data_IF_240170108134
#
_entry.id   IF_240170108134
#
_cell.length_a   1.000
_cell.length_b   1.000
_cell.length_c   1.000
_cell.angle_alpha   90.00
_cell.angle_beta   90.00
_cell.angle_gamma   90.00
#
_symmetry.space_group_name_H-M   'P 1'
#
loop_
_entity.id
_entity.type
_entity.pdbx_description
1 polymer ?
#
# COMPACT_ATOMS: atom_id res chain seq x y z
N UNK A 1 30.18 -2.21 5.57
CA UNK A 1 29.12 -1.77 4.12
C UNK A 1 28.96 -3.45 4.54
N UNK A 2 27.81 -3.82 4.39
CA UNK A 2 27.30 -5.42 4.46
C UNK A 2 27.32 -5.31 2.82
N UNK A 3 28.63 -6.32 1.72
CA UNK A 3 28.24 -6.31 0.54
C UNK A 3 27.32 -7.55 0.33
N UNK A 4 25.87 -7.55 -0.10
CA UNK A 4 25.44 -8.64 -0.26
C UNK A 4 25.57 -8.89 -1.81
N UNK A 5 25.96 -10.10 -1.19
CA UNK A 5 26.41 -11.00 -2.52
C UNK A 5 25.23 -10.63 -3.89
N UNK A 6 26.44 -10.07 -4.97
CA UNK A 6 25.74 -9.97 -5.98
C UNK A 6 24.97 -10.67 -6.96
N UNK A 7 25.33 -11.93 -6.58
CA UNK A 7 24.69 -13.17 -7.44
C UNK A 7 23.30 -13.06 -6.79
N UNK A 8 23.10 -13.27 -5.43
CA UNK A 8 21.67 -13.60 -4.91
C UNK A 8 20.55 -12.16 -4.98
N UNK A 9 21.60 -10.80 -5.02
CA UNK A 9 20.63 -9.79 -5.76
C UNK A 9 20.30 -9.76 -7.04
N UNK A 10 20.60 -10.42 -7.74
CA UNK A 10 20.82 -10.57 -9.42
C UNK A 10 19.34 -11.76 -9.40
N UNK A 11 19.21 -12.72 -8.72
CA UNK A 11 18.22 -13.64 -8.55
C UNK A 11 16.85 -13.25 -8.22
N UNK A 12 16.90 -12.02 -7.74
CA UNK A 12 15.23 -11.71 -7.73
C UNK A 12 14.87 -10.44 -8.72
N UNK A 13 13.26 -10.95 -9.38
CA UNK A 13 13.67 -9.75 -10.27
C UNK A 13 13.02 -8.71 -9.72
N UNK A 14 13.51 -7.77 -10.73
CA UNK A 14 13.66 -6.39 -10.64
C UNK A 14 12.97 -5.59 -9.89
N UNK A 15 11.56 -5.93 -10.04
CA UNK A 15 10.32 -5.21 -9.61
C UNK A 15 10.31 -5.84 -8.10
N UNK A 16 10.88 -6.67 -7.55
CA UNK A 16 10.46 -6.85 -6.08
C UNK A 16 12.35 -7.29 -5.83
N UNK A 17 12.82 -6.09 -6.05
CA UNK A 17 14.48 -5.78 -5.41
C UNK A 17 14.65 -4.09 -4.36
N UNK A 18 13.48 -3.69 -4.87
CA UNK A 18 13.46 -2.62 -3.84
C UNK A 18 12.23 -1.84 -3.60
N UNK A 19 11.24 -1.82 -2.44
CA UNK A 19 10.18 -1.11 -2.27
C UNK A 19 9.47 0.08 -3.02
N UNK A 20 10.34 0.97 -3.68
CA UNK A 20 9.82 2.20 -4.34
C UNK A 20 9.15 1.45 -5.73
N UNK A 21 10.14 -0.17 -6.16
CA UNK A 21 9.57 0.04 -7.56
C UNK A 21 8.48 -0.62 -8.13
N UNK A 22 7.38 -1.79 -6.93
CA UNK A 22 6.24 -1.89 -7.15
C UNK A 22 5.30 -1.03 -6.55
N UNK A 23 5.57 -0.36 -5.53
CA UNK A 23 4.50 0.82 -4.93
C UNK A 23 4.41 1.37 -6.20
N UNK A 24 5.54 2.45 -6.35
CA UNK A 24 5.11 3.63 -7.45
C UNK A 24 4.47 3.30 -8.31
N UNK A 25 5.16 1.95 -9.39
CA UNK A 25 4.40 1.56 -10.74
C UNK A 25 3.31 1.31 -10.55
N UNK A 26 3.10 0.52 -9.41
CA UNK A 26 1.51 0.01 -9.17
C UNK A 26 0.65 1.10 -8.28
N UNK A 27 0.91 2.15 -7.63
CA UNK A 27 0.33 3.27 -7.29
C UNK A 27 0.33 4.33 -8.73
N UNK A 28 1.15 4.72 -9.52
CA UNK A 28 0.68 5.48 -10.77
C UNK A 28 0.01 4.55 -11.93
N UNK A 29 -0.19 3.57 -12.18
CA UNK A 29 -0.98 2.54 -12.85
C UNK A 29 -1.93 2.96 -12.59
N UNK A 30 -2.27 2.55 -10.67
CA UNK A 30 -3.74 2.65 -10.11
C UNK A 30 -4.39 3.88 -10.46
N UNK A 31 -3.31 4.93 -10.37
CA UNK A 31 -3.62 6.26 -10.45
C UNK A 31 -4.64 6.46 -11.87
N UNK A 32 -4.16 6.18 -12.67
CA UNK A 32 -4.56 6.54 -14.33
C UNK A 32 -5.75 5.41 -14.29
N UNK A 33 -6.00 3.83 -13.82
CA UNK A 33 -7.40 3.16 -13.57
C UNK A 33 -8.18 3.85 -13.05
N UNK A 34 -7.85 4.24 -11.90
CA UNK A 34 -8.88 4.98 -10.67
C UNK A 34 -9.50 6.39 -11.40
N UNK A 35 -9.05 7.08 -11.53
CA UNK A 35 -8.87 8.40 -12.35
C UNK A 35 -10.56 8.11 -13.75
N UNK A 36 -9.85 7.13 -14.64
CA UNK A 36 -10.30 6.45 -15.86
C UNK A 36 -11.96 6.52 -15.21
N UNK A 37 -11.81 4.88 -14.21
CA UNK A 37 -13.18 4.31 -13.88
C UNK A 37 -13.60 5.04 -13.33
N UNK A 38 -12.93 6.94 -12.46
CA UNK A 38 -14.25 7.39 -11.62
C UNK A 38 -14.94 8.55 -12.94
N UNK A 39 -14.34 9.22 -13.40
CA UNK A 39 -14.60 9.84 -14.63
C UNK A 39 -15.83 9.24 -15.33
N UNK A 40 -15.48 8.13 -16.11
CA UNK A 40 -16.55 7.58 -16.90
C UNK A 40 -17.80 7.07 -15.40
N UNK A 41 -17.17 7.15 -14.21
CA UNK A 41 -18.77 7.03 -13.47
C UNK A 41 -19.26 8.54 -13.40
N UNK A 42 -18.89 9.48 -13.09
CA UNK A 42 -19.44 10.91 -13.43
C UNK A 42 -19.98 11.31 -14.46
N UNK A 43 -19.25 10.78 -15.94
CA UNK A 43 -20.26 10.91 -16.57
C UNK A 43 -21.79 10.15 -17.05
N UNK A 44 -21.92 8.83 -16.14
CA UNK A 44 -22.80 8.06 -16.02
C UNK A 44 -22.42 7.36 -16.85
N UNK A 45 -21.58 6.78 -17.28
CA UNK A 45 -21.27 5.54 -18.41
C UNK A 45 -21.50 4.51 -17.93
N UNK A 46 -21.59 4.38 -16.35
CA UNK A 46 -21.56 3.22 -15.68
C UNK A 46 -23.22 3.06 -15.09
N UNK A 47 -24.06 2.16 -16.30
CA UNK A 47 -25.22 2.02 -16.38
C UNK A 47 -25.72 0.77 -15.52
N UNK A 48 -25.87 0.65 -14.03
CA UNK A 48 -25.85 -1.04 -13.36
C UNK A 48 -25.37 -1.47 -12.64
N UNK A 49 -24.24 -1.00 -12.43
CA UNK A 49 -22.99 -1.35 -11.41
C UNK A 49 -22.41 -0.36 -10.96
N UNK A 50 -22.46 -0.34 -9.70
CA UNK A 50 -21.39 0.52 -8.32
C UNK A 50 -20.20 -0.57 -7.26
N UNK A 51 -19.50 -0.24 -7.32
CA UNK A 51 -18.78 -0.45 -5.87
C UNK A 51 -19.88 -0.51 -4.49
N UNK A 52 -19.62 -1.16 -3.27
CA UNK A 52 -20.50 -0.53 -2.30
C UNK A 52 -19.88 0.49 -1.70
N UNK A 53 -20.97 1.36 -1.33
CA UNK A 53 -20.88 2.88 -0.85
C UNK A 53 -20.71 3.68 -2.18
N UNK A 54 -21.34 3.32 -3.41
CA UNK A 54 -21.35 3.90 -4.61
C UNK A 54 -19.42 4.86 -5.05
N UNK A 55 -20.00 4.89 -6.17
CA UNK A 55 -18.52 5.48 -6.96
C UNK A 55 -17.39 6.62 -6.28
N UNK A 56 -18.33 7.58 -5.84
CA UNK A 56 -18.22 9.05 -4.67
C UNK A 56 -17.12 8.34 -3.88
N UNK A 57 -17.78 7.43 -2.96
CA UNK A 57 -17.07 6.89 -1.83
C UNK A 57 -15.79 5.83 -1.71
N UNK A 58 -15.94 4.95 -3.16
CA UNK A 58 -14.70 4.55 -3.75
C UNK A 58 -13.48 5.33 -3.88
N UNK A 59 -14.05 6.41 -5.05
CA UNK A 59 -13.25 6.97 -5.44
C UNK A 59 -12.57 8.17 -4.65
N UNK A 60 -13.04 8.58 -3.24
CA UNK A 60 -12.33 9.58 -2.15
C UNK A 60 -11.10 8.58 -1.48
N UNK A 61 -11.90 7.37 -1.48
CA UNK A 61 -11.21 6.27 -0.51
C UNK A 61 -10.03 5.78 -1.29
N UNK A 62 -9.90 5.28 -2.52
CA UNK A 62 -9.28 4.67 -3.46
C UNK A 62 -7.98 5.82 -3.20
N UNK A 63 -8.22 7.26 -3.30
CA UNK A 63 -7.38 8.77 -3.93
C UNK A 63 -6.39 8.19 -2.46
N UNK A 64 -6.56 8.39 -1.36
CA UNK A 64 -6.18 8.54 -0.42
C UNK A 64 -5.31 7.20 -0.07
N UNK A 65 -6.42 5.97 0.52
CA UNK A 65 -5.79 5.00 1.27
C UNK A 65 -5.03 3.59 -0.17
N UNK A 66 -5.89 4.15 -1.44
CA UNK A 66 -5.42 2.85 -2.40
C UNK A 66 -3.77 4.01 -2.68
N UNK A 67 -4.17 5.18 -4.00
CA UNK A 67 -2.49 5.43 -4.24
C UNK A 67 -2.15 6.19 -3.38
N UNK A 68 -2.82 7.02 -2.05
CA UNK A 68 -1.75 7.92 -1.30
C UNK A 68 -0.46 7.06 -0.50
N UNK A 69 -1.66 5.95 0.41
CA UNK A 69 -0.98 4.61 0.68
C UNK A 69 0.38 4.09 0.23
N UNK A 70 0.26 3.77 -1.60
CA UNK A 70 1.00 3.28 -1.74
C UNK A 70 2.25 3.99 -2.37
N UNK A 71 1.85 5.04 -2.30
CA UNK A 71 3.09 6.32 -2.87
C UNK A 71 4.03 6.13 -1.12
N UNK A 72 2.86 6.33 0.03
CA UNK A 72 4.19 6.66 1.29
C UNK A 72 4.45 5.19 1.66
N UNK A 73 3.77 3.87 1.10
CA UNK A 73 5.06 2.51 1.20
C UNK A 73 6.07 2.53 0.27
N UNK A 74 6.08 2.96 -1.14
CA UNK A 74 7.21 2.92 -1.85
C UNK A 74 8.35 4.01 -1.01
N UNK A 75 7.96 5.06 -0.90
CA UNK A 75 8.43 5.96 0.45
C UNK A 75 9.42 5.57 0.74
N UNK A 76 8.80 5.15 2.24
CA UNK A 76 9.07 4.29 3.46
C UNK A 76 9.81 2.96 3.45
N UNK A 77 9.67 2.11 2.45
CA UNK A 77 9.92 0.78 1.93
C UNK A 77 11.95 1.32 2.09
N UNK A 78 11.68 2.65 1.13
CA UNK A 78 13.50 2.76 0.28
C UNK A 78 14.32 3.71 1.48
N UNK A 79 12.88 4.98 2.12
CA UNK A 79 13.82 5.59 3.57
C UNK A 79 14.80 4.75 4.34
N UNK A 80 13.33 4.03 4.99
CA UNK A 80 13.87 3.29 6.30
C UNK A 80 15.27 2.60 5.78
N UNK A 81 15.89 1.57 4.95
CA UNK A 81 17.29 1.53 4.95
C UNK A 81 18.20 2.74 4.67
N UNK A 82 17.58 3.28 4.56
CA UNK A 82 18.54 5.06 4.49
C UNK A 82 19.08 5.12 5.82
N UNK A 83 17.88 5.39 6.49
CA UNK A 83 18.06 5.83 7.95
C UNK A 83 18.54 5.01 8.73
N UNK A 84 18.65 3.67 8.33
CA UNK A 84 18.58 2.25 9.39
C UNK A 84 20.46 1.82 8.96
N UNK A 85 20.27 1.79 8.12
CA UNK A 85 21.49 0.42 7.13
C UNK A 85 20.80 -0.59 6.88
N UNK A 86 19.89 -1.11 7.20
CA UNK A 86 18.69 -2.27 7.60
C UNK A 86 18.73 -2.51 6.31
N UNK A 87 18.78 -4.11 5.70
CA UNK A 87 18.31 -4.58 4.23
C UNK A 87 16.99 -4.29 4.14
N UNK A 88 16.11 -3.48 3.60
CA UNK A 88 15.19 -3.61 3.22
C UNK A 88 13.95 -4.27 2.75
N UNK A 89 12.87 -4.43 2.87
CA UNK A 89 12.20 -5.61 2.17
C UNK A 89 11.89 -5.38 0.68
N UNK A 90 12.72 -7.08 0.71
CA UNK A 90 13.00 -7.42 -0.93
C UNK A 90 12.28 -9.44 -1.52
N UNK A 91 11.92 -8.93 -2.43
CA UNK A 91 11.94 -10.73 -2.80
C UNK A 91 10.39 -11.15 -2.42
N UNK A 92 9.61 -11.96 -1.86
CA UNK A 92 8.80 -12.82 -1.68
C UNK A 92 8.06 -11.67 -0.41
N UNK A 93 8.80 -11.12 0.85
CA UNK A 93 7.87 -10.42 1.28
C UNK A 93 7.35 -8.82 1.10
N UNK A 94 8.60 -8.54 0.14
CA UNK A 94 7.77 -7.59 -0.97
C UNK A 94 6.50 -7.66 -1.81
N UNK A 95 6.90 -9.07 -2.48
CA UNK A 95 5.47 -9.24 -3.07
C UNK A 95 4.51 -9.27 -2.49
N UNK A 96 4.32 -10.22 -1.69
CA UNK A 96 3.22 -10.66 -0.81
C UNK A 96 2.92 -8.90 0.19
N UNK A 97 3.20 -7.97 0.35
CA UNK A 97 3.15 -6.88 0.70
C UNK A 97 2.15 -6.32 -0.28
N UNK A 98 3.10 -6.08 -1.71
CA UNK A 98 2.38 -5.27 -3.17
C UNK A 98 1.08 -6.08 -3.22
N UNK A 99 1.37 -7.56 -3.05
CA UNK A 99 -0.04 -8.63 -3.33
C UNK A 99 -1.43 -7.87 -2.69
N UNK A 100 -1.07 -8.04 -1.50
CA UNK A 100 -2.53 -7.37 -0.22
C UNK A 100 -3.13 -6.44 -0.57
N UNK A 101 -1.76 -5.43 -1.11
CA UNK A 101 -2.77 -4.18 -1.34
C UNK A 101 -3.26 -4.02 -2.67
N UNK A 102 -2.74 -4.85 -3.54
CA UNK A 102 -3.50 -4.70 -4.94
C UNK A 102 -4.71 -6.01 -4.77
N UNK A 103 -4.50 -6.80 -3.74
CA UNK A 103 -5.80 -7.78 -3.59
C UNK A 103 -7.06 -6.93 -2.89
N UNK A 104 -6.74 -5.90 -1.70
CA UNK A 104 -7.99 -5.01 -1.27
C UNK A 104 -8.20 -4.02 -2.55
N UNK A 105 -7.89 -3.50 -3.43
CA UNK A 105 -8.31 -2.67 -4.31
C UNK A 105 -9.57 -3.66 -5.07
N UNK A 106 -8.77 -4.88 -5.56
CA UNK A 106 -9.51 -5.80 -6.24
C UNK A 106 -11.01 -5.98 -6.13
N UNK A 107 -10.94 -6.36 -4.04
CA UNK A 107 -11.73 -6.89 -3.77
C UNK A 107 -12.84 -5.59 -3.74
N UNK A 108 -12.55 -4.48 -2.97
CA UNK A 108 -13.73 -3.27 -3.36
C UNK A 108 -13.96 -3.21 -4.85
N UNK A 109 -13.33 -3.12 -5.76
CA UNK A 109 -13.82 -2.98 -7.21
C UNK A 109 -14.78 -4.11 -7.51
N UNK A 110 -14.52 -5.30 -7.07
CA UNK A 110 -15.49 -6.17 -7.36
C UNK A 110 -16.59 -6.86 -6.62
N UNK A 111 -16.48 -5.93 -5.88
CA UNK A 111 -18.13 -6.20 -4.61
C UNK A 111 -17.59 -7.68 -3.93
N UNK A 112 -16.28 -7.56 -3.37
CA UNK A 112 -15.76 -8.67 -2.20
C UNK A 112 -16.76 -8.90 -1.37
N UNK A 113 -17.00 -10.10 -0.35
CA UNK A 113 -17.82 -9.56 0.66
C UNK A 113 -17.00 -8.89 1.99
N UNK A 114 -18.14 -8.13 2.51
CA UNK A 114 -17.80 -7.27 3.53
C UNK A 114 -16.24 -7.55 4.13
N UNK A 115 -16.45 -8.83 4.72
CA UNK A 115 -15.77 -9.74 5.77
C UNK A 115 -14.25 -9.04 4.94
N UNK A 116 -14.21 -9.52 4.00
CA UNK A 116 -13.07 -9.91 3.35
C UNK A 116 -12.03 -8.67 2.63
N UNK A 117 -13.52 -7.46 2.53
CA UNK A 117 -12.65 -6.23 2.04
C UNK A 117 -12.41 -5.36 3.42
N UNK A 118 -13.04 -5.74 4.70
CA UNK A 118 -12.34 -5.50 5.79
C UNK A 118 -11.03 -5.72 6.31
N UNK A 119 -11.02 -6.82 5.84
CA UNK A 119 -9.79 -7.37 6.15
C UNK A 119 -8.30 -6.97 5.27
N UNK A 120 -8.66 -6.76 3.74
CA UNK A 120 -7.94 -6.77 3.05
C UNK A 120 -7.26 -5.18 3.28
N UNK A 121 -8.41 -3.96 3.84
CA UNK A 121 -8.13 -2.68 3.52
C UNK A 121 -7.02 -2.76 4.90
N UNK A 122 -7.53 -2.91 6.41
CA UNK A 122 -7.07 -2.81 7.28
C UNK A 122 -5.65 -3.41 7.91
N UNK A 123 -5.31 -4.54 6.77
CA UNK A 123 -4.60 -5.19 7.12
C UNK A 123 -2.67 -4.52 6.23
N UNK A 124 -3.35 -3.78 5.70
CA UNK A 124 -2.29 -3.14 4.42
C UNK A 124 -1.00 -2.13 5.55
N UNK A 125 -1.66 -1.02 6.26
CA UNK A 125 -1.02 -0.27 6.54
C UNK A 125 -0.39 -0.94 8.31
N UNK A 126 -0.65 -1.61 9.01
CA UNK A 126 -0.10 -2.11 10.33
C UNK A 126 1.00 -3.44 9.70
N UNK A 127 0.69 -3.34 8.85
CA UNK A 127 2.08 -4.56 8.04
C UNK A 127 2.95 -3.92 7.82
N UNK A 128 3.15 -2.46 6.93
CA UNK A 128 3.81 -1.45 6.32
C UNK A 128 4.30 -0.81 7.76
N UNK A 129 3.51 -0.41 8.20
CA UNK A 129 3.67 -0.14 9.85
C UNK A 129 5.22 -1.22 10.73
N UNK A 130 4.75 -2.36 10.70
CA UNK A 130 5.20 -3.35 11.24
C UNK A 130 6.93 -3.46 10.77
N UNK A 131 6.54 -3.54 9.30
CA UNK A 131 7.86 -3.43 8.29
C UNK A 131 8.95 -2.49 8.76
N UNK A 132 8.48 -1.28 8.94
CA UNK A 132 9.38 -0.18 9.36
C UNK A 132 9.53 -0.07 10.70
N UNK A 133 8.57 -0.23 11.52
CA UNK A 133 9.21 -0.43 13.03
C UNK A 133 10.33 -0.99 13.27
N UNK A 134 10.08 -2.71 12.84
CA UNK A 134 11.03 -3.61 13.15
C UNK A 134 12.69 -2.84 12.59
N UNK A 135 12.87 -2.47 11.08
CA UNK A 135 13.81 -1.94 11.40
C UNK A 135 14.31 -0.20 11.89
N UNK A 136 13.50 0.57 11.97
CA UNK A 136 13.93 0.91 13.03
C UNK A 136 13.88 0.79 14.26
N UNK A 137 13.22 0.02 15.07
CA UNK A 137 13.92 -0.84 16.56
C UNK A 137 14.97 -1.74 16.58
N UNK A 138 15.39 -2.28 15.10
CA UNK A 138 16.61 -2.91 14.97
C UNK A 138 18.17 -2.42 15.69
N UNK A 139 18.00 -0.60 15.44
CA UNK A 139 19.09 0.15 15.68
C UNK A 139 18.71 1.36 16.46
N UNK A 140 17.47 1.41 16.85
CA UNK A 140 16.72 2.44 17.85
C UNK A 140 16.99 3.35 17.25
N UNK A 141 15.98 3.74 15.99
CA UNK A 141 15.93 4.85 15.47
C UNK A 141 15.18 5.67 15.86
N UNK A 142 15.60 6.36 17.05
CA UNK A 142 14.15 7.23 17.98
C UNK A 142 13.49 8.13 17.37
N UNK A 143 14.45 9.28 16.42
CA UNK A 143 13.47 10.16 15.63
C UNK A 143 12.54 9.95 14.59
N UNK A 144 12.60 8.78 13.72
CA UNK A 144 11.63 7.94 12.89
C UNK A 144 10.44 7.39 13.57
N UNK A 145 10.44 6.99 14.91
CA UNK A 145 9.43 5.99 15.35
C UNK A 145 8.08 7.06 14.97
N UNK A 146 7.83 8.32 15.02
CA UNK A 146 6.90 8.87 14.70
C UNK A 146 6.25 8.61 13.78
N UNK A 147 6.39 8.06 12.56
CA UNK A 147 6.31 7.75 11.18
C UNK A 147 5.60 6.17 11.87
N UNK A 148 5.73 5.39 12.37
CA UNK A 148 4.68 4.53 12.83
C UNK A 148 3.78 4.58 13.13
N UNK A 149 4.19 5.47 14.16
CA UNK A 149 2.46 6.32 14.50
C UNK A 149 1.62 6.64 13.45
N UNK A 150 2.39 7.60 12.44
CA UNK A 150 1.40 8.50 11.43
C UNK A 150 0.82 7.20 10.88
N UNK A 151 1.08 5.85 10.75
CA UNK A 151 0.75 4.87 9.76
C UNK A 151 -0.08 4.09 10.10
N UNK A 152 -0.11 4.33 11.48
CA UNK A 152 -1.33 3.81 13.00
C UNK A 152 -2.25 4.17 12.94
N UNK A 153 -1.93 5.81 12.83
CA UNK A 153 -3.28 7.02 12.38
C UNK A 153 -3.75 6.45 11.82
N UNK A 154 -3.13 6.59 10.72
CA UNK A 154 -3.93 5.97 9.08
C UNK A 154 -4.63 4.91 8.95
N UNK A 155 -4.01 3.92 9.45
CA UNK A 155 -5.09 2.69 9.84
C UNK A 155 -6.38 2.94 10.20
N UNK A 156 -6.46 3.73 11.42
CA UNK A 156 -7.25 3.98 12.49
C UNK A 156 -8.21 5.34 11.65
N UNK A 157 -7.84 6.10 10.49
CA UNK A 157 -8.68 6.75 9.66
C UNK A 157 -9.46 5.95 8.57
N UNK A 158 -8.54 5.03 8.10
CA UNK A 158 -9.05 4.09 7.10
C UNK A 158 -10.34 3.67 7.62
N UNK A 159 -10.12 2.99 9.30
CA UNK A 159 -11.08 2.10 9.61
C UNK A 159 -12.22 3.22 9.92
N UNK A 160 -12.24 3.96 10.10
CA UNK A 160 -13.03 4.94 10.23
C UNK A 160 -14.05 5.43 9.16
N UNK A 161 -13.29 5.50 7.54
CA UNK A 161 -13.81 5.73 6.81
C UNK A 161 -14.66 4.52 6.15
N UNK A 162 -14.35 3.24 6.18
CA UNK A 162 -15.12 1.93 5.85
C UNK A 162 -16.01 1.96 7.15
N UNK A 163 -16.40 1.89 8.43
CA UNK A 163 -17.75 1.81 9.44
C UNK A 163 -18.22 2.66 9.04
N UNK A 164 -18.10 3.78 8.07
CA UNK A 164 -19.16 5.01 7.26
C UNK A 164 -19.61 4.20 5.91
N UNK A 165 -19.25 2.96 5.57
CA UNK A 165 -19.68 2.73 4.28
C UNK A 165 -21.08 1.99 4.36
#
# INVERSE_FOLDING_TARGET
MQVLDRSRLMAIPPIWRLGFRPFFLGGALFAVLAIALWLAALAGLWSGWQPVGGWLAWHRHEMLFGFGVAIIAGFLLTAVQTWTGVPGLQGKPLALLAGLWLAARLAWLFDAPLALLLVLQLSFLPLLAWAIGRSLWRVRQKRNYPVVGLLLLLTLADALVLLGL
#
